data_IF_602381023003
#
_entry.id   IF_602381023003
#
_cell.length_a   1.000
_cell.length_b   1.000
_cell.length_c   1.000
_cell.angle_alpha   90.00
_cell.angle_beta   90.00
_cell.angle_gamma   90.00
#
_symmetry.space_group_name_H-M   'P 1'
#
loop_
_entity.id
_entity.type
_entity.pdbx_description
1 polymer ?
#
# COMPACT_ATOMS: atom_id res chain seq x y z
N UNK A 1 -9.82 26.34 -12.78
CA UNK A 1 -11.25 25.34 -12.79
C UNK A 1 -9.52 24.61 -12.62
N UNK A 2 -9.45 23.75 -11.43
CA UNK A 2 -9.06 22.96 -11.22
C UNK A 2 -9.00 21.86 -11.69
N UNK A 3 -7.79 21.62 -12.50
CA UNK A 3 -6.97 20.32 -13.59
C UNK A 3 -7.46 19.27 -12.22
N UNK A 4 -9.04 18.30 -12.03
CA UNK A 4 -8.88 17.06 -11.59
C UNK A 4 -8.46 16.28 -12.72
N UNK A 5 -7.34 15.92 -12.78
CA UNK A 5 -6.99 14.99 -13.40
C UNK A 5 -7.32 13.75 -12.35
N UNK A 6 -8.06 12.94 -12.92
CA UNK A 6 -9.02 12.15 -12.09
C UNK A 6 -9.07 10.71 -12.43
N UNK A 7 -6.91 10.77 -11.77
CA UNK A 7 -5.94 9.61 -12.56
C UNK A 7 -7.12 8.17 -11.14
N UNK A 8 -7.80 7.44 -12.05
CA UNK A 8 -8.36 6.52 -11.07
C UNK A 8 -7.38 5.89 -10.62
N UNK A 9 -7.24 5.53 -9.24
CA UNK A 9 -6.33 4.93 -8.50
C UNK A 9 -6.45 3.59 -8.81
N UNK A 10 -5.19 2.35 -9.23
CA UNK A 10 -5.87 1.43 -9.70
C UNK A 10 -6.26 0.21 -8.53
N UNK A 11 -7.34 -0.57 -8.06
CA UNK A 11 -8.19 -1.29 -7.41
C UNK A 11 -6.76 -1.94 -6.72
N UNK A 12 -5.59 -2.13 -7.12
CA UNK A 12 -4.25 -3.10 -6.00
C UNK A 12 -3.63 -2.10 -6.18
N UNK A 13 -2.42 -2.62 -5.44
CA UNK A 13 -1.26 -1.13 -4.81
C UNK A 13 -0.40 -2.65 -4.32
N UNK A 14 0.60 -2.50 -5.57
CA UNK A 14 2.05 -3.39 -5.80
C UNK A 14 2.83 -3.34 -4.77
N UNK A 15 3.30 -4.33 -4.56
CA UNK A 15 4.51 -4.21 -3.57
C UNK A 15 5.54 -3.06 -3.71
N UNK A 16 5.86 -2.99 -4.67
CA UNK A 16 6.93 -1.77 -4.41
C UNK A 16 6.39 -0.24 -4.39
N UNK A 17 5.26 -0.26 -4.96
CA UNK A 17 4.54 1.06 -4.66
C UNK A 17 4.47 1.52 -3.07
N UNK A 18 3.69 -0.11 -2.37
CA UNK A 18 3.84 0.66 -1.00
C UNK A 18 5.25 0.43 -0.18
N UNK A 19 6.24 -0.30 -1.09
CA UNK A 19 7.34 0.34 -0.12
C UNK A 19 7.92 1.91 -0.95
N UNK A 20 7.63 2.63 -1.79
CA UNK A 20 7.86 3.82 -2.21
C UNK A 20 7.14 5.10 -1.60
N UNK A 21 5.38 4.65 -1.03
CA UNK A 21 4.87 5.04 -0.32
C UNK A 21 5.15 5.08 1.50
N UNK A 22 5.88 4.01 1.97
CA UNK A 22 6.38 4.05 2.87
C UNK A 22 8.04 4.12 3.37
N UNK A 23 8.66 4.36 2.36
CA UNK A 23 10.04 4.93 2.10
C UNK A 23 10.68 4.32 2.20
N UNK A 24 10.28 2.83 2.44
CA UNK A 24 10.79 1.21 2.62
C UNK A 24 11.61 0.83 1.79
N UNK A 25 13.04 -0.19 1.78
CA UNK A 25 13.33 -0.82 0.91
C UNK A 25 12.95 -1.92 0.48
N UNK A 26 12.77 -2.92 -0.33
CA UNK A 26 11.99 -4.21 -0.32
C UNK A 26 12.33 -5.22 0.80
N UNK A 27 13.92 -5.63 0.72
CA UNK A 27 13.45 -6.07 2.01
C UNK A 27 12.81 -5.84 3.74
N UNK A 28 13.63 -4.32 3.87
CA UNK A 28 13.09 -3.94 4.93
C UNK A 28 11.41 -4.15 4.82
N UNK A 29 11.11 -3.48 3.37
CA UNK A 29 9.45 -3.75 3.54
C UNK A 29 8.54 -5.44 4.02
N UNK A 30 9.56 -6.55 3.33
CA UNK A 30 9.22 -7.52 3.97
C UNK A 30 9.07 -8.05 4.90
N UNK A 31 9.99 -7.77 6.07
CA UNK A 31 10.77 -8.05 7.23
C UNK A 31 9.32 -6.81 8.22
N UNK A 32 9.04 -6.01 7.46
CA UNK A 32 7.76 -4.85 8.14
C UNK A 32 6.56 -5.47 7.81
N UNK A 33 6.25 -5.99 6.82
CA UNK A 33 5.00 -6.86 6.89
C UNK A 33 4.71 -7.86 7.45
N UNK A 34 5.69 -8.97 7.40
CA UNK A 34 5.74 -10.15 8.17
C UNK A 34 5.55 -10.15 9.49
N UNK A 35 6.18 -9.03 10.04
CA UNK A 35 6.19 -8.65 11.55
C UNK A 35 4.50 -7.58 12.25
N UNK A 36 3.82 -7.28 11.15
CA UNK A 36 2.57 -6.63 11.14
C UNK A 36 1.54 -7.33 11.01
N UNK A 37 0.81 -7.31 12.15
CA UNK A 37 0.09 -8.72 12.34
C UNK A 37 -1.25 -7.90 11.88
N UNK A 38 -1.72 -6.77 11.61
CA UNK A 38 -2.63 -6.16 10.82
C UNK A 38 -2.69 -5.39 9.48
N UNK A 39 -1.72 -5.86 9.38
CA UNK A 39 -1.25 -5.73 7.81
C UNK A 39 -1.91 -6.01 6.75
N UNK A 40 -2.72 -5.36 5.47
CA UNK A 40 -3.40 -6.15 4.36
C UNK A 40 -2.89 -7.26 3.81
N UNK A 41 -3.76 -8.32 3.68
CA UNK A 41 -3.37 -9.49 2.81
C UNK A 41 -3.02 -9.34 1.70
N UNK A 42 -2.19 -10.00 1.32
CA UNK A 42 -1.65 -9.71 -0.18
C UNK A 42 -2.67 -10.83 -1.23
N UNK A 43 -3.27 -10.31 -2.15
CA UNK A 43 -4.00 -10.54 -3.11
C UNK A 43 -3.27 -11.44 -4.25
N UNK A 44 -2.72 -11.07 -5.15
CA UNK A 44 -2.22 -11.85 -6.03
C UNK A 44 -1.02 -11.05 -6.58
N UNK A 45 0.54 -12.02 -6.27
CA UNK A 45 2.22 -11.28 -7.33
C UNK A 45 2.45 -10.19 -6.36
N UNK A 46 2.31 -10.07 -5.38
CA UNK A 46 2.52 -9.10 -5.01
C UNK A 46 2.23 -7.75 -4.85
N UNK A 47 1.11 -7.97 -5.06
CA UNK A 47 0.06 -7.03 -5.02
C UNK A 47 -1.29 -6.82 -3.78
N UNK A 48 -1.52 -6.21 -3.56
CA UNK A 48 -2.43 -5.46 -2.02
C UNK A 48 -3.98 -4.68 -2.89
N UNK A 49 -4.78 -5.38 -1.69
CA UNK A 49 -6.37 -4.33 -2.45
C UNK A 49 -5.62 -2.38 -1.99
N UNK A 50 -5.79 -1.75 -2.34
CA UNK A 50 -5.18 -0.56 -2.61
C UNK A 50 -6.44 0.24 -1.22
N UNK A 51 -7.55 0.13 -1.43
CA UNK A 51 -8.49 0.37 -0.41
C UNK A 51 -8.27 -0.39 1.03
N UNK A 52 -8.11 -1.55 1.32
CA UNK A 52 -7.47 -1.50 2.52
C UNK A 52 -6.12 -1.50 3.08
N UNK A 53 -5.02 -1.08 1.91
CA UNK A 53 -3.75 -0.36 2.22
C UNK A 53 -4.35 0.92 3.11
N UNK A 54 -4.59 1.85 2.13
CA UNK A 54 -5.74 3.50 2.29
C UNK A 54 -6.06 3.62 4.05
N UNK A 55 -7.03 2.07 4.07
CA UNK A 55 -7.63 2.03 5.45
C UNK A 55 -6.75 1.58 6.66
N UNK A 56 -5.60 1.11 6.04
CA UNK A 56 -4.72 0.45 7.31
C UNK A 56 -3.97 1.82 7.10
N UNK A 57 -3.37 2.38 6.22
CA UNK A 57 -2.28 3.80 6.48
C UNK A 57 -2.77 5.08 7.36
N UNK A 58 -4.28 4.87 7.13
CA UNK A 58 -5.18 5.72 7.92
C UNK A 58 -5.41 5.31 9.10
N UNK A 59 -5.72 4.43 9.69
CA UNK A 59 -5.46 4.17 10.97
C UNK A 59 -3.93 3.96 11.76
N UNK A 60 -3.38 3.89 10.68
CA UNK A 60 -1.70 4.17 11.73
C UNK A 60 -1.08 5.58 11.64
N UNK A 61 -2.22 6.52 11.13
CA UNK A 61 -1.95 7.83 11.07
C UNK A 61 -0.68 8.70 10.23
N UNK A 62 -1.30 8.15 8.88
CA UNK A 62 0.25 7.97 7.81
C UNK A 62 -0.27 8.42 6.66
#
# INVERSE_FOLDING_TARGET
MKATNSTVEPLFISRKAIGAILGMKPTTLDAFIARTEDFPEKKYRGNYSRKQFNEWCEKQGL
#
